data_IF_547791583557
#
_entry.id   IF_547791583557
#
_cell.length_a   1.000
_cell.length_b   1.000
_cell.length_c   1.000
_cell.angle_alpha   90.00
_cell.angle_beta   90.00
_cell.angle_gamma   90.00
#
_symmetry.space_group_name_H-M   'P 1'
#
loop_
_entity.id
_entity.type
_entity.pdbx_description
1 polymer ?
#
# COMPACT_ATOMS: atom_id res chain seq x y z
N UNK A 1 36.03 19.34 2.81
CA UNK A 1 35.28 17.78 2.51
C UNK A 1 34.27 16.81 2.39
N UNK A 2 33.44 17.39 2.20
CA UNK A 2 31.90 16.33 2.28
C UNK A 2 31.98 15.15 1.85
N UNK A 3 31.69 14.33 3.28
CA UNK A 3 31.84 13.08 3.01
C UNK A 3 30.80 12.39 2.35
N UNK A 4 30.32 11.97 1.07
CA UNK A 4 29.14 11.72 0.42
C UNK A 4 29.22 10.02 1.45
N UNK A 5 28.09 10.12 2.04
CA UNK A 5 27.13 8.98 2.60
C UNK A 5 27.44 7.36 1.38
N UNK A 6 27.91 6.47 1.50
CA UNK A 6 28.27 5.21 0.52
C UNK A 6 26.73 4.55 0.71
N UNK A 7 25.97 4.85 -0.08
CA UNK A 7 24.85 4.14 0.14
C UNK A 7 24.92 2.58 -0.03
N UNK A 8 24.61 1.91 1.36
CA UNK A 8 24.61 0.43 1.90
C UNK A 8 24.21 -0.39 0.66
N UNK A 9 25.16 -1.00 0.54
CA UNK A 9 25.53 -1.84 -0.30
C UNK A 9 25.01 -3.17 -0.26
N UNK A 10 23.56 -3.97 -0.89
CA UNK A 10 23.35 -5.29 -0.26
C UNK A 10 24.89 -6.35 -0.42
N UNK A 11 24.94 -6.82 1.12
CA UNK A 11 25.84 -8.28 0.40
C UNK A 11 25.18 -8.93 0.42
N UNK A 12 26.01 -10.41 -0.79
CA UNK A 12 25.21 -11.43 -1.48
C UNK A 12 24.39 -12.39 -0.47
N UNK A 13 24.55 -11.70 0.99
CA UNK A 13 24.18 -12.79 2.25
C UNK A 13 22.95 -11.81 2.72
N UNK A 14 22.30 -11.34 2.04
CA UNK A 14 21.08 -10.01 2.40
C UNK A 14 20.25 -10.29 1.46
N UNK A 15 19.89 -11.58 1.62
CA UNK A 15 18.80 -11.77 0.60
C UNK A 15 17.14 -10.87 1.72
N UNK A 16 16.01 -11.29 0.68
CA UNK A 16 15.14 -11.33 1.32
C UNK A 16 14.27 -12.52 2.29
N UNK A 17 14.10 -12.09 3.51
CA UNK A 17 13.62 -13.25 4.48
C UNK A 17 12.12 -14.17 4.09
N UNK A 18 11.96 -15.11 3.56
CA UNK A 18 11.00 -16.33 3.37
C UNK A 18 9.67 -15.23 3.93
N UNK A 19 9.41 -14.54 4.53
CA UNK A 19 8.27 -14.03 5.14
C UNK A 19 8.14 -12.32 4.10
N UNK A 20 9.46 -11.56 4.15
CA UNK A 20 9.58 -10.73 3.08
C UNK A 20 9.04 -11.24 1.94
N UNK A 21 9.61 -11.98 1.25
CA UNK A 21 9.17 -12.43 -0.44
C UNK A 21 7.35 -12.87 -0.62
N UNK A 22 6.93 -13.70 0.82
CA UNK A 22 5.16 -13.75 0.72
C UNK A 22 4.60 -12.30 1.23
N UNK A 23 4.94 -11.70 1.90
CA UNK A 23 4.45 -10.49 2.02
C UNK A 23 4.41 -9.26 1.15
N UNK A 24 5.46 -9.52 -0.04
CA UNK A 24 5.52 -9.09 -0.99
C UNK A 24 4.88 -9.37 -2.31
N UNK A 25 4.38 -10.63 -2.60
CA UNK A 25 3.80 -11.59 -3.55
C UNK A 25 2.72 -11.13 -3.08
N UNK A 26 2.03 -11.09 -1.41
CA UNK A 26 0.39 -11.20 -1.14
C UNK A 26 0.05 -9.24 -1.23
N UNK A 27 1.31 -8.58 -1.48
CA UNK A 27 0.96 -7.13 -1.43
C UNK A 27 0.72 -6.17 0.05
N UNK A 28 1.19 -6.63 1.05
CA UNK A 28 1.39 -6.96 2.61
C UNK A 28 2.51 -6.16 3.07
N UNK A 29 3.42 -5.74 1.78
CA UNK A 29 4.66 -4.67 2.75
C UNK A 29 3.78 -3.15 2.84
N UNK A 30 4.47 -2.21 3.56
CA UNK A 30 4.53 -1.11 3.61
C UNK A 30 4.87 -0.72 2.83
N UNK A 31 4.69 0.73 2.21
CA UNK A 31 5.17 1.37 1.22
C UNK A 31 7.06 1.68 0.97
N UNK A 32 7.48 1.98 2.18
CA UNK A 32 9.13 1.74 2.62
C UNK A 32 9.56 0.64 2.22
N UNK A 33 9.03 -0.45 2.56
CA UNK A 33 9.11 -1.82 2.47
C UNK A 33 9.51 -2.68 1.05
N UNK A 34 8.01 -2.30 0.44
CA UNK A 34 7.96 -2.54 -0.64
C UNK A 34 9.33 -1.87 -1.79
N UNK A 35 9.13 -0.83 -1.61
CA UNK A 35 10.22 0.04 -2.86
C UNK A 35 11.80 -0.47 -2.54
N UNK A 36 11.87 -1.42 -1.29
CA UNK A 36 13.32 -1.54 -0.79
C UNK A 36 13.20 -2.90 -1.71
N UNK A 37 12.26 -3.99 -1.13
CA UNK A 37 12.23 -5.07 -2.00
C UNK A 37 12.60 -5.39 -3.79
N UNK A 38 11.54 -4.02 -3.95
CA UNK A 38 11.26 -3.52 -6.17
C UNK A 38 13.25 -3.44 -6.27
N UNK A 39 13.87 -2.47 -5.74
CA UNK A 39 14.92 -2.01 -5.56
C UNK A 39 16.50 -3.15 -5.26
N UNK A 40 15.83 -4.17 -4.82
CA UNK A 40 16.86 -5.75 -4.27
C UNK A 40 16.56 -6.76 -5.36
N UNK A 41 15.05 -7.01 -5.88
CA UNK A 41 14.54 -8.06 -7.04
C UNK A 41 15.19 -7.65 -8.11
N UNK A 42 15.40 -6.20 -8.38
CA UNK A 42 16.00 -6.08 -9.61
C UNK A 42 17.58 -6.56 -9.85
N UNK A 43 18.04 -6.45 -8.66
CA UNK A 43 19.27 -6.66 -8.17
C UNK A 43 20.14 -8.28 -7.79
N UNK A 44 19.01 -8.76 -7.60
CA UNK A 44 19.27 -9.92 -7.36
C UNK A 44 18.50 -11.08 -7.74
N UNK A 45 18.89 -11.92 -8.94
CA UNK A 45 18.40 -13.10 -9.67
C UNK A 45 17.94 -14.43 -8.38
N UNK A 46 18.25 -14.76 -7.49
CA UNK A 46 17.82 -15.58 -6.20
C UNK A 46 16.41 -15.13 -5.88
N UNK A 47 16.21 -13.99 -5.58
CA UNK A 47 15.25 -13.61 -4.68
C UNK A 47 14.11 -13.18 -5.69
N UNK A 48 14.57 -12.97 -6.91
CA UNK A 48 13.51 -13.01 -7.72
C UNK A 48 12.62 -14.23 -8.39
N UNK A 49 13.54 -15.75 -8.54
CA UNK A 49 13.35 -17.00 -8.55
C UNK A 49 12.41 -17.54 -7.33
N UNK A 50 12.84 -16.73 -6.48
CA UNK A 50 11.87 -17.36 -5.02
C UNK A 50 10.53 -16.38 -5.29
N UNK A 51 9.99 -15.51 -5.49
CA UNK A 51 8.87 -14.72 -5.67
C UNK A 51 8.05 -15.29 -6.81
N UNK A 52 8.35 -15.80 -7.80
CA UNK A 52 7.93 -16.58 -8.83
C UNK A 52 7.65 -18.35 -8.37
N UNK A 53 8.42 -18.60 -7.60
CA UNK A 53 8.19 -19.99 -7.14
C UNK A 53 7.10 -19.52 -6.24
N UNK A 54 7.29 -18.42 -5.22
CA UNK A 54 5.81 -17.88 -4.45
C UNK A 54 4.07 -17.71 -4.88
N UNK A 55 4.75 -16.98 -5.88
CA UNK A 55 3.40 -16.58 -6.81
C UNK A 55 2.62 -18.17 -7.56
N UNK A 56 3.64 -18.84 -8.14
CA UNK A 56 3.64 -20.39 -8.59
C UNK A 56 2.46 -21.23 -7.20
N UNK A 57 2.93 -21.19 -5.97
CA UNK A 57 2.50 -21.46 -4.91
C UNK A 57 1.09 -21.11 -4.77
N UNK A 58 0.83 -19.59 -4.22
CA UNK A 58 -0.14 -19.16 -4.45
C UNK A 58 -1.27 -19.43 -5.60
N UNK A 59 -0.74 -19.83 -6.44
CA UNK A 59 -1.96 -19.65 -7.73
C UNK A 59 -2.27 -21.57 -7.48
N UNK A 60 -1.25 -22.34 -7.48
CA UNK A 60 -1.84 -23.41 -7.06
C UNK A 60 -2.95 -24.04 -6.12
N UNK A 61 -2.87 -23.12 -4.85
CA UNK A 61 -3.79 -22.83 -3.81
C UNK A 61 -5.47 -22.25 -4.24
N UNK A 62 -5.05 -21.16 -4.87
CA UNK A 62 -6.61 -20.51 -5.64
C UNK A 62 -6.92 -21.80 -6.62
N UNK A 63 -6.40 -22.22 -7.47
CA UNK A 63 -7.11 -22.71 -8.25
C UNK A 63 -7.48 -24.28 -7.87
N UNK A 64 -6.99 -25.10 -6.56
CA UNK A 64 -7.44 -26.33 -5.82
C UNK A 64 -9.07 -25.65 -5.08
N UNK A 65 -9.03 -24.54 -5.02
CA UNK A 65 -10.76 -23.62 -3.94
C UNK A 65 -11.73 -23.70 -5.33
N UNK A 66 -11.43 -23.39 -6.68
CA UNK A 66 -12.39 -23.25 -7.66
C UNK A 66 -13.19 -24.37 -7.37
N UNK A 67 -12.92 -25.16 -7.43
CA UNK A 67 -14.09 -26.03 -7.77
C UNK A 67 -15.20 -26.20 -6.75
N UNK A 68 -15.25 -25.61 -5.69
CA UNK A 68 -15.84 -25.89 -4.14
C UNK A 68 -16.17 -24.31 -3.20
N UNK A 69 -15.66 -23.36 -3.48
CA UNK A 69 -15.86 -22.00 -2.94
C UNK A 69 -16.53 -21.21 -3.84
N UNK A 70 -18.09 -20.99 -3.73
CA UNK A 70 -18.54 -19.83 -4.74
C UNK A 70 -19.32 -19.08 -3.74
N UNK A 71 -19.09 -17.61 -4.25
CA UNK A 71 -19.56 -16.58 -3.68
C UNK A 71 -21.41 -16.86 -3.73
N UNK A 72 -22.36 -16.61 -2.72
CA UNK A 72 -23.52 -16.48 -3.03
C UNK A 72 -24.19 -15.94 -3.92
N UNK A 73 -25.33 -16.04 -4.61
CA UNK A 73 -25.37 -15.01 -5.73
C UNK A 73 -26.02 -13.50 -5.50
N UNK A 74 -26.80 -13.83 -4.49
CA UNK A 74 -27.24 -11.94 -3.96
C UNK A 74 -25.62 -11.18 -3.76
N UNK A 75 -24.91 -12.16 -3.16
CA UNK A 75 -23.54 -10.82 -3.21
C UNK A 75 -22.89 -10.90 -5.25
N UNK A 76 -22.93 -11.65 -5.52
CA UNK A 76 -22.52 -11.35 -6.95
C UNK A 76 -23.29 -10.59 -7.93
N UNK A 77 -24.67 -10.52 -7.69
CA UNK A 77 -25.56 -9.56 -8.17
C UNK A 77 -25.92 -8.27 -7.70
N UNK A 78 -25.14 -8.13 -6.15
CA UNK A 78 -25.22 -7.07 -5.42
C UNK A 78 -23.51 -5.90 -6.03
N UNK A 79 -22.44 -6.56 -6.00
CA UNK A 79 -21.10 -6.44 -6.58
C UNK A 79 -21.12 -6.04 -8.26
N UNK A 80 -22.32 -6.76 -8.89
CA UNK A 80 -22.22 -6.12 -10.49
C UNK A 80 -23.52 -4.75 -11.01
N UNK A 81 -24.00 -4.44 -9.44
CA UNK A 81 -24.15 -3.30 -9.30
C UNK A 81 -24.14 -1.87 -9.23
N UNK A 82 -22.37 -2.15 -8.50
CA UNK A 82 -21.74 -1.51 -7.87
C UNK A 82 -20.93 -0.18 -9.11
N UNK A 83 -21.20 0.68 -9.51
CA UNK A 83 -20.23 2.01 -10.03
C UNK A 83 -19.30 2.06 -9.98
N UNK A 84 -18.50 2.43 -10.74
CA UNK A 84 -17.25 3.14 -10.49
C UNK A 84 -16.72 4.28 -9.61
N UNK A 85 -18.03 4.96 -9.17
CA UNK A 85 -18.38 6.18 -7.90
C UNK A 85 -18.40 5.51 -7.01
N UNK A 86 -19.11 4.70 -6.94
CA UNK A 86 -19.45 3.69 -5.80
C UNK A 86 -18.20 3.53 -5.09
N UNK A 87 -17.37 2.66 -6.00
CA UNK A 87 -15.79 2.20 -5.40
C UNK A 87 -15.14 3.38 -4.71
N UNK A 88 -15.15 4.61 -5.69
CA UNK A 88 -13.89 5.91 -5.75
C UNK A 88 -14.49 6.15 -4.29
N UNK A 89 -15.83 6.31 -3.94
CA UNK A 89 -16.32 7.06 -2.95
C UNK A 89 -15.60 6.18 -1.46
N UNK A 90 -15.70 4.69 -1.57
CA UNK A 90 -14.98 3.79 0.09
C UNK A 90 -13.22 3.72 -0.14
N UNK A 91 -12.99 4.25 -1.15
CA UNK A 91 -11.09 4.05 -1.46
C UNK A 91 -10.48 5.43 -0.45
N UNK A 92 -11.34 6.30 -0.62
CA UNK A 92 -10.97 7.76 -0.02
C UNK A 92 -10.99 7.40 1.29
N UNK A 93 -11.52 6.78 2.19
CA UNK A 93 -11.50 7.11 3.28
C UNK A 93 -10.30 5.99 4.51
N UNK A 94 -10.27 5.01 3.24
CA UNK A 94 -9.10 3.73 3.88
C UNK A 94 -7.96 4.32 4.13
N UNK A 95 -7.52 6.04 3.42
CA UNK A 95 -5.79 5.75 3.53
C UNK A 95 -5.41 6.62 4.25
N UNK A 96 -5.05 5.98 5.59
CA UNK A 96 -4.67 6.86 6.68
C UNK A 96 -3.02 6.46 6.58
N UNK A 97 -2.39 6.82 5.27
CA UNK A 97 -1.25 6.86 5.18
C UNK A 97 -0.99 7.53 3.51
N UNK A 98 -1.64 8.65 3.50
CA UNK A 98 -1.89 9.28 2.22
C UNK A 98 -0.88 10.22 2.50
N UNK A 99 -0.26 10.18 1.24
CA UNK A 99 1.14 11.68 1.17
C UNK A 99 0.74 12.63 1.28
N UNK A 100 0.20 13.60 2.72
CA UNK A 100 -0.36 14.90 2.85
C UNK A 100 -0.75 15.76 2.05
N UNK A 101 -2.61 15.44 1.53
CA UNK A 101 -2.54 16.07 0.55
C UNK A 101 -2.46 17.93 0.49
N UNK A 102 -1.88 18.71 -0.21
CA UNK A 102 -2.00 19.90 -0.19
C UNK A 102 -3.40 20.65 0.29
N UNK A 103 -4.22 19.92 -0.09
CA UNK A 103 -5.97 20.75 0.06
C UNK A 103 -6.39 20.17 1.69
N UNK A 104 -5.94 19.85 2.14
CA UNK A 104 -5.94 19.66 3.66
C UNK A 104 -4.85 20.35 4.60
N UNK A 105 -3.94 20.79 3.78
CA UNK A 105 -3.09 21.31 4.47
C UNK A 105 -3.78 23.20 4.68
N UNK A 106 -3.97 23.43 3.27
CA UNK A 106 -4.75 24.90 2.86
C UNK A 106 -6.19 24.86 4.08
N UNK A 107 -6.87 23.41 4.43
CA UNK A 107 -8.45 23.83 5.08
C UNK A 107 -7.86 23.93 6.20
N UNK A 108 -6.73 23.04 6.89
CA UNK A 108 -6.31 23.63 8.24
C UNK A 108 -5.62 24.49 9.15
N UNK A 109 -5.24 25.45 7.96
CA UNK A 109 -4.80 26.80 8.12
C UNK A 109 -6.31 27.93 8.12
N UNK A 110 -7.18 27.84 7.09
CA UNK A 110 -8.08 28.72 6.89
C UNK A 110 -8.98 28.08 8.24
N UNK A 111 -9.14 26.72 8.66
CA UNK A 111 -9.89 26.70 10.30
C UNK A 111 -9.09 27.43 11.44
N UNK A 112 -7.87 27.22 11.56
CA UNK A 112 -7.16 27.73 12.17
C UNK A 112 -7.56 29.53 12.56
N UNK A 113 -7.25 29.91 11.34
CA UNK A 113 -7.42 31.47 11.11
C UNK A 113 -8.77 32.18 11.20
N UNK A 114 -9.55 31.28 10.99
CA UNK A 114 -11.40 31.41 11.04
C UNK A 114 -11.57 31.30 12.97
N UNK A 115 -11.23 30.38 13.31
CA UNK A 115 -11.08 30.18 14.67
C UNK A 115 -10.47 31.37 15.52
N UNK A 116 -9.38 31.63 15.06
CA UNK A 116 -8.35 33.13 16.12
C UNK A 116 -9.29 34.30 16.01
N UNK A 117 -9.78 34.48 14.81
CA UNK A 117 -10.74 35.39 13.96
C UNK A 117 -12.21 35.28 15.25
N UNK A 118 -12.64 34.01 15.31
CA UNK A 118 -13.53 34.39 16.27
C UNK A 118 -13.50 34.13 17.54
N UNK A 119 -12.20 33.73 18.07
CA UNK A 119 -11.84 34.55 19.30
C UNK A 119 -12.00 35.85 19.62
N UNK A 120 -10.87 36.41 18.34
CA UNK A 120 -11.02 37.51 18.77
C UNK A 120 -12.59 39.14 19.03
N UNK A 121 -12.69 38.20 17.76
CA UNK A 121 -14.43 38.79 17.86
C UNK A 121 -15.17 38.59 18.90
N UNK A 122 -14.81 37.61 20.01
CA UNK A 122 -15.43 37.20 21.11
C UNK A 122 -15.67 37.71 22.38
N UNK A 123 -14.31 38.83 22.00
CA UNK A 123 -13.61 39.46 23.30
C UNK A 123 -13.67 41.05 23.11
N UNK A 124 -14.66 41.31 22.26
CA UNK A 124 -15.18 42.33 21.65
C UNK A 124 -15.97 42.25 22.03
#
# INVERSE_FOLDING_TARGET
MVKRADKPRFSSTDHLSAEAVAAFVDNELGHSARRRAMDHIAQCQECHEEIVAQRGAAERVRSCGADGVRAPDFLVERLARMSEADIAAEVGAADEHAPRSPRRFAQNLLNRVVSVLRAVKRKH
#
